data_IF_066055009511
#
_entry.id   IF_066055009511
#
_cell.length_a   1.000
_cell.length_b   1.000
_cell.length_c   1.000
_cell.angle_alpha   90.00
_cell.angle_beta   90.00
_cell.angle_gamma   90.00
#
_symmetry.space_group_name_H-M   'P 1'
#
loop_
_entity.id
_entity.type
_entity.pdbx_description
1 polymer ?
#
# COMPACT_ATOMS: atom_id res chain seq x y z
N UNK A 1 -1.99 10.38 17.24
CA UNK A 1 -0.48 11.07 16.76
C UNK A 1 0.60 10.16 16.36
N UNK A 2 1.16 9.84 14.95
CA UNK A 2 2.15 8.89 15.01
C UNK A 2 2.76 8.93 15.77
N UNK A 3 3.47 7.86 16.24
CA UNK A 3 4.66 7.81 17.20
C UNK A 3 5.78 8.48 16.69
N UNK A 4 6.82 9.03 17.33
CA UNK A 4 7.61 9.94 16.42
C UNK A 4 8.98 8.72 16.02
N UNK A 5 9.03 7.90 16.57
CA UNK A 5 9.58 6.34 15.85
C UNK A 5 9.35 5.79 14.45
N UNK A 6 7.56 6.06 14.64
CA UNK A 6 7.21 5.55 13.24
C UNK A 6 7.75 6.90 12.34
N UNK A 7 7.30 7.79 12.75
CA UNK A 7 7.83 9.01 11.54
C UNK A 7 9.51 9.02 11.12
N UNK A 8 10.13 8.53 12.32
CA UNK A 8 11.26 8.51 11.83
C UNK A 8 11.92 7.21 10.88
N UNK A 9 11.33 6.08 11.17
CA UNK A 9 11.41 4.66 10.61
C UNK A 9 10.81 5.35 8.50
N UNK A 10 9.74 5.87 8.74
CA UNK A 10 9.26 6.65 6.99
C UNK A 10 10.22 7.17 6.18
N UNK A 11 10.50 8.41 7.24
CA UNK A 11 11.43 8.90 6.32
C UNK A 11 13.38 8.39 6.43
N UNK A 12 13.55 7.48 7.04
CA UNK A 12 14.46 7.15 6.66
C UNK A 12 14.70 5.84 5.69
N UNK A 13 13.58 5.87 4.81
CA UNK A 13 13.87 5.42 3.33
C UNK A 13 14.55 6.68 2.78
N UNK A 14 15.52 5.77 1.61
CA UNK A 14 16.18 6.93 1.02
C UNK A 14 15.37 7.12 -0.43
N UNK A 15 14.69 6.15 -1.04
CA UNK A 15 13.86 7.06 -1.98
C UNK A 15 12.01 7.37 -1.65
N UNK A 16 11.72 7.99 -2.73
CA UNK A 16 10.52 8.28 -1.92
C UNK A 16 9.43 6.76 -2.30
N UNK A 17 9.62 5.93 -2.94
CA UNK A 17 9.04 4.91 -2.76
C UNK A 17 9.06 3.82 -1.82
N UNK A 18 10.27 4.00 -1.30
CA UNK A 18 10.37 3.47 0.04
C UNK A 18 9.99 4.20 1.47
N UNK A 19 10.06 5.18 1.20
CA UNK A 19 9.01 6.03 2.24
C UNK A 19 7.85 5.86 2.28
N UNK A 20 7.26 5.63 1.12
CA UNK A 20 6.04 5.21 1.05
C UNK A 20 5.38 4.26 1.32
N UNK A 21 6.35 3.08 0.96
CA UNK A 21 6.47 1.95 1.22
C UNK A 21 6.62 1.13 2.84
N UNK A 22 7.32 2.42 3.22
CA UNK A 22 7.39 2.08 5.05
C UNK A 22 6.11 2.81 5.24
N UNK A 23 5.40 3.81 5.08
CA UNK A 23 4.23 4.39 5.30
C UNK A 23 3.09 3.14 5.43
N UNK A 24 2.89 2.60 4.28
CA UNK A 24 2.16 1.53 4.19
C UNK A 24 2.38 0.46 5.00
N UNK A 25 3.95 -0.17 5.30
CA UNK A 25 4.32 -1.46 6.21
C UNK A 25 3.67 -0.93 7.61
N UNK A 26 3.77 0.06 8.31
CA UNK A 26 3.10 1.06 9.51
C UNK A 26 1.74 1.32 9.58
N UNK A 27 1.23 1.56 8.79
CA UNK A 27 0.17 2.16 8.64
C UNK A 27 -0.80 1.53 8.17
N UNK A 28 -1.04 0.05 8.69
CA UNK A 28 -2.28 -1.12 7.72
C UNK A 28 -3.51 -0.58 8.26
N UNK A 29 -4.49 -1.44 7.47
CA UNK A 29 -6.32 -1.30 7.57
C UNK A 29 -6.92 0.32 7.70
N UNK A 30 -6.01 1.55 7.34
CA UNK A 30 -6.79 2.66 7.58
C UNK A 30 -6.27 3.10 6.28
N UNK A 31 -7.47 4.53 5.86
CA UNK A 31 -7.49 5.15 4.94
C UNK A 31 -6.67 6.22 4.93
N UNK A 32 -5.67 6.34 4.04
CA UNK A 32 -4.55 7.45 3.94
C UNK A 32 -4.88 8.01 2.87
N UNK A 33 -4.96 9.50 3.01
CA UNK A 33 -5.19 10.69 2.33
C UNK A 33 -3.93 11.14 1.55
N UNK A 34 -4.48 11.21 0.18
CA UNK A 34 -3.55 11.88 -0.80
C UNK A 34 -2.39 12.77 -0.68
N UNK A 35 -2.48 13.30 -0.08
CA UNK A 35 -1.95 14.84 0.50
C UNK A 35 -0.73 14.41 1.62
N UNK A 36 -1.50 13.23 2.63
CA UNK A 36 -0.07 12.41 3.66
C UNK A 36 0.97 11.72 2.48
N UNK A 37 -0.07 10.94 1.83
CA UNK A 37 1.01 10.26 0.89
C UNK A 37 2.20 10.63 0.00
N UNK A 38 1.45 12.07 -0.64
CA UNK A 38 2.06 13.10 -1.47
C UNK A 38 3.19 13.51 -0.49
N UNK A 39 2.77 13.59 0.46
CA UNK A 39 4.41 14.51 1.60
C UNK A 39 5.21 14.00 1.93
N UNK A 40 4.64 12.58 2.37
CA UNK A 40 6.11 11.12 2.59
C UNK A 40 6.49 10.75 1.49
N UNK A 41 6.38 10.77 0.21
CA UNK A 41 7.25 10.87 -1.04
C UNK A 41 7.98 11.90 -1.44
N UNK A 42 7.93 13.42 -0.77
CA UNK A 42 8.58 14.20 -1.42
C UNK A 42 9.08 14.35 -2.68
N UNK A 43 8.27 13.83 -3.44
CA UNK A 43 8.25 13.95 -4.72
C UNK A 43 6.89 14.06 -5.76
N UNK A 44 7.37 14.94 -6.75
CA UNK A 44 6.37 15.26 -7.60
C UNK A 44 5.38 14.41 -8.32
N UNK A 45 6.20 13.10 -8.87
CA UNK A 45 5.54 12.40 -9.58
C UNK A 45 4.71 11.00 -8.70
N UNK A 46 5.03 11.36 -7.39
CA UNK A 46 4.05 10.13 -6.38
C UNK A 46 3.24 8.94 -7.34
N UNK A 47 2.35 9.80 -7.48
CA UNK A 47 1.18 8.92 -8.22
C UNK A 47 1.42 7.72 -9.12
N UNK A 48 2.81 8.00 -10.17
CA UNK A 48 3.47 7.41 -10.90
C UNK A 48 4.37 6.17 -10.09
N UNK A 49 4.73 6.64 -9.22
CA UNK A 49 5.75 6.00 -8.24
C UNK A 49 4.81 4.70 -7.42
N UNK A 50 3.52 5.58 -7.04
CA UNK A 50 2.70 4.01 -6.23
C UNK A 50 2.06 2.98 -7.07
N UNK A 51 2.34 3.21 -8.45
CA UNK A 51 2.20 2.17 -8.96
C UNK A 51 3.34 0.84 -9.11
N UNK A 52 3.21 -0.41 -9.63
CA UNK A 52 4.06 -1.02 -10.15
C UNK A 52 4.94 -0.29 -10.91
N UNK A 53 6.21 -0.45 -10.74
CA UNK A 53 7.08 -0.12 -11.82
C UNK A 53 8.49 -1.14 -12.00
N UNK A 54 8.28 -2.56 -12.79
CA UNK A 54 9.90 -3.53 -12.76
C UNK A 54 10.29 -3.51 -11.85
N UNK A 55 10.03 -3.92 -10.77
CA UNK A 55 9.82 -4.45 -9.46
C UNK A 55 10.31 -3.57 -8.33
N UNK A 56 10.25 -1.61 -8.80
CA UNK A 56 10.26 -0.85 -7.65
C UNK A 56 9.73 0.47 -7.15
N UNK A 57 8.69 -0.22 -8.18
CA UNK A 57 7.58 0.79 -7.67
C UNK A 57 6.72 0.31 -6.13
N UNK A 58 5.97 1.45 -5.50
CA UNK A 58 5.66 0.92 -4.14
C UNK A 58 4.89 -0.18 -3.81
N UNK A 59 4.08 -0.22 -4.83
CA UNK A 59 3.27 -1.57 -4.96
C UNK A 59 3.95 -2.91 -5.08
N UNK A 60 4.77 -2.72 -5.70
CA UNK A 60 6.00 -3.85 -6.11
C UNK A 60 6.61 -4.71 -4.80
N UNK A 61 7.38 -3.30 -3.76
CA UNK A 61 7.94 -3.19 -2.68
C UNK A 61 6.91 -4.04 -1.66
N UNK A 62 5.84 -3.08 -1.97
CA UNK A 62 4.84 -4.48 -1.08
C UNK A 62 4.73 -5.38 -1.47
N UNK A 63 4.01 -5.81 -1.98
CA UNK A 63 3.63 -7.19 -2.55
C UNK A 63 4.83 -8.26 -2.40
N UNK A 64 5.90 -8.37 -2.44
CA UNK A 64 6.97 -9.12 -1.40
C UNK A 64 6.92 -9.06 -0.38
N UNK A 65 6.35 -8.04 0.86
CA UNK A 65 5.89 -8.16 1.81
C UNK A 65 4.85 -9.23 2.22
N UNK A 66 4.34 -9.36 0.91
CA UNK A 66 2.60 -9.90 1.56
C UNK A 66 1.73 -9.27 1.64
N UNK A 67 1.67 -7.87 1.09
CA UNK A 67 1.26 -6.42 1.50
C UNK A 67 0.64 -6.08 0.45
N UNK A 68 -0.93 -5.80 0.26
CA UNK A 68 -1.51 -5.07 -0.44
C UNK A 68 -1.93 -3.67 -0.57
N UNK A 69 -1.31 -2.57 -1.58
CA UNK A 69 -1.79 -1.57 -1.82
C UNK A 69 -2.58 -0.77 -3.02
N UNK A 70 -4.22 -0.40 -1.78
CA UNK A 70 -5.41 -0.47 -2.83
C UNK A 70 -5.62 1.09 -2.79
N UNK A 71 -6.14 1.69 -4.41
CA UNK A 71 -6.72 2.54 -4.23
C UNK A 71 -8.52 2.94 -3.82
N UNK A 72 -9.07 3.87 -3.06
CA UNK A 72 -10.22 3.88 -3.12
C UNK A 72 -11.52 4.01 -4.08
N UNK A 73 -10.40 5.03 -4.67
CA UNK A 73 -11.02 5.31 -6.39
C UNK A 73 -11.26 4.12 -7.63
N UNK A 74 -10.48 2.88 -7.73
CA UNK A 74 -9.96 2.06 -8.47
C UNK A 74 -10.71 0.60 -7.27
N UNK A 75 -10.14 0.52 -6.31
CA UNK A 75 -10.05 -1.14 -5.60
C UNK A 75 -11.39 -1.02 -4.73
N UNK A 76 -12.24 -0.09 -4.90
CA UNK A 76 -13.79 -0.17 -3.59
C UNK A 76 -14.33 -1.20 -3.84
N UNK A 77 -14.47 -2.13 -4.32
CA UNK A 77 -15.21 -3.87 -4.61
C UNK A 77 -13.95 -4.56 -4.27
N UNK A 78 -12.60 -4.37 -3.98
CA UNK A 78 -11.51 -5.34 -3.40
C UNK A 78 -11.61 -4.78 -1.22
N UNK A 79 -11.31 -3.63 -1.57
CA UNK A 79 -11.60 -3.12 -0.27
C UNK A 79 -12.63 -3.61 0.72
N UNK A 80 -13.87 -3.20 0.03
CA UNK A 80 -15.04 -4.37 0.31
C UNK A 80 -14.88 -5.63 0.71
N UNK A 81 -14.77 -6.30 -0.25
CA UNK A 81 -14.43 -7.97 -0.32
C UNK A 81 -13.46 -7.94 1.06
N UNK A 82 -12.70 -7.43 1.08
CA UNK A 82 -11.13 -7.79 1.92
C UNK A 82 -12.02 -7.51 3.52
N UNK A 83 -12.77 -6.84 3.90
CA UNK A 83 -13.93 -6.45 4.87
C UNK A 83 -12.91 -5.24 5.82
N UNK A 84 -12.14 -4.45 4.74
CA UNK A 84 -10.91 -3.17 4.99
C UNK A 84 -11.97 -1.81 5.66
N UNK A 85 -11.91 -0.88 6.21
CA UNK A 85 -12.45 0.51 6.17
C UNK A 85 -12.88 1.00 4.97
N UNK A 86 -14.16 1.69 4.93
CA UNK A 86 -14.31 2.76 3.60
C UNK A 86 -13.02 3.71 3.56
N UNK A 87 -12.97 3.33 2.45
CA UNK A 87 -11.63 4.03 1.61
C UNK A 87 -12.19 5.02 0.31
N UNK A 88 -12.18 6.27 0.39
CA UNK A 88 -12.54 7.17 -0.57
C UNK A 88 -11.64 7.48 -1.73
N UNK A 89 -12.36 7.85 -2.46
CA UNK A 89 -11.54 7.97 -4.07
C UNK A 89 -10.02 8.88 -4.15
N UNK A 90 -10.25 9.55 -3.09
CA UNK A 90 -8.94 10.20 -2.69
C UNK A 90 -8.25 9.52 -1.87
N UNK A 91 -7.96 8.67 -1.23
CA UNK A 91 -7.21 7.63 -0.20
C UNK A 91 -6.66 6.52 -0.74
N UNK A 92 -5.98 5.94 0.04
CA UNK A 92 -5.15 4.70 -0.11
C UNK A 92 -5.16 3.88 1.06
N UNK A 93 -5.15 2.41 0.88
CA UNK A 93 -5.01 1.50 2.15
C UNK A 93 -4.26 0.64 2.09
N UNK A 94 -3.61 0.18 2.68
CA UNK A 94 -2.98 -1.25 2.59
C UNK A 94 -3.38 -2.21 3.70
N UNK A 95 -3.58 -3.60 3.51
CA UNK A 95 -3.19 -4.76 4.58
C UNK A 95 -2.32 -5.87 3.93
N UNK A 96 -2.07 -6.56 5.19
CA UNK A 96 -1.37 -7.90 5.01
C UNK A 96 -2.32 -8.89 4.63
N UNK A 97 -1.96 -9.60 3.59
CA UNK A 97 -2.69 -11.18 3.29
C UNK A 97 -2.16 -12.09 4.22
N UNK A 98 -3.52 -12.66 4.47
CA UNK A 98 -3.17 -13.60 6.11
C UNK A 98 -3.63 -15.22 5.06
N UNK A 99 -4.22 -15.24 4.43
CA UNK A 99 -4.74 -16.74 3.92
C UNK A 99 -4.79 -16.91 1.98
N UNK A 100 -4.45 -18.14 1.94
CA UNK A 100 -4.32 -18.12 0.46
C UNK A 100 -5.83 -17.62 -0.40
N UNK A 101 -6.87 -17.73 -0.17
CA UNK A 101 -7.81 -17.22 -0.13
C UNK A 101 -7.87 -15.59 -0.95
N UNK A 102 -7.71 -14.90 0.43
CA UNK A 102 -7.59 -13.46 0.08
C UNK A 102 -6.52 -12.98 -0.65
N UNK A 103 -5.31 -13.88 -1.12
CA UNK A 103 -3.83 -13.45 -1.86
C UNK A 103 -4.91 -14.45 -3.50
N UNK A 104 -5.40 -15.33 -3.69
CA UNK A 104 -6.24 -15.86 -4.80
C UNK A 104 -7.27 -14.40 -5.03
N UNK A 105 -8.18 -14.24 -4.74
CA UNK A 105 -8.65 -12.68 -4.59
C UNK A 105 -8.42 -11.74 -4.94
N UNK A 106 -7.27 -11.34 -4.81
CA UNK A 106 -6.61 -10.00 -4.69
C UNK A 106 -5.84 -10.09 -6.57
N UNK A 107 -5.16 -11.12 -6.53
CA UNK A 107 -5.05 -11.50 -7.58
C UNK A 107 -5.69 -11.50 -8.70
N UNK A 108 -6.93 -12.12 -8.96
CA UNK A 108 -8.00 -11.94 -9.92
C UNK A 108 -8.37 -10.08 -10.28
N UNK A 109 -8.11 -9.99 -9.29
CA UNK A 109 -8.64 -8.03 -9.39
C UNK A 109 -7.21 -7.33 -9.58
N UNK A 110 -6.02 -7.86 -10.17
CA UNK A 110 -5.14 -7.76 -10.84
C UNK A 110 -3.84 -6.68 -9.90
N UNK A 111 -4.12 -7.19 -8.47
CA UNK A 111 -3.24 -7.39 -7.44
C UNK A 111 -2.35 -8.62 -6.71
N UNK A 112 -1.33 -8.73 -7.47
CA UNK A 112 -0.90 -10.28 -7.14
C UNK A 112 0.48 -9.42 -6.10
N UNK A 113 0.35 -10.63 -4.73
CA UNK A 113 1.32 -10.80 -4.04
C UNK A 113 2.37 -11.83 -3.41
N UNK A 114 3.42 -11.66 -2.96
CA UNK A 114 3.89 -13.00 -2.78
C UNK A 114 3.51 -13.42 -1.61
N UNK A 115 2.93 -14.70 -2.14
CA UNK A 115 2.41 -15.98 -1.11
C UNK A 115 2.93 -17.06 -1.05
N UNK A 116 3.30 -17.62 0.25
CA UNK A 116 3.56 -19.36 -0.11
C UNK A 116 2.53 -20.28 -0.22
N UNK A 117 3.20 -20.41 -1.73
CA UNK A 117 2.38 -21.88 -2.02
C UNK A 117 3.03 -22.60 -0.91
N UNK A 118 2.03 -22.99 -0.48
CA UNK A 118 2.31 -24.75 0.35
C UNK A 118 2.29 -25.92 -0.34
#
# INVERSE_FOLDING_TARGET
MADEAAVEKIFAGETGNERMAQLFRLIQQRPIPRDVVEAVAQQKDFMRRIRSDKGRGTRDLLARDGILLLSGQYDSQLIKALDLPPCAGGEFISCRIENEYHARMAAQSGHAVEWPTS
#
